data_IF_231968690194
#
_entry.id   IF_231968690194
#
_cell.length_a   1.000
_cell.length_b   1.000
_cell.length_c   1.000
_cell.angle_alpha   90.00
_cell.angle_beta   90.00
_cell.angle_gamma   90.00
#
_symmetry.space_group_name_H-M   'P 1'
#
loop_
_entity.id
_entity.type
_entity.pdbx_description
1 polymer ?
#
# COMPACT_ATOMS: atom_id res chain seq x y z
N UNK A 1 8.73 9.02 -9.85
CA UNK A 1 9.13 8.63 -8.28
C UNK A 1 8.41 9.99 -7.83
N UNK A 2 9.12 11.66 -8.01
CA UNK A 2 8.59 12.59 -7.21
C UNK A 2 7.26 12.88 -7.24
N UNK A 3 6.69 12.60 -8.69
CA UNK A 3 5.14 12.57 -9.19
C UNK A 3 4.54 11.81 -8.54
N UNK A 4 4.51 10.66 -8.13
CA UNK A 4 3.87 9.51 -7.43
C UNK A 4 3.83 10.22 -6.12
N UNK A 5 4.69 10.71 -5.39
CA UNK A 5 5.00 10.97 -4.06
C UNK A 5 3.94 12.76 -3.60
N UNK A 6 4.34 13.55 -4.64
CA UNK A 6 3.44 14.23 -4.66
C UNK A 6 1.79 14.00 -4.72
N UNK A 7 1.70 13.19 -5.38
CA UNK A 7 -0.04 12.77 -6.13
C UNK A 7 -0.33 12.08 -4.69
N UNK A 8 0.50 11.09 -4.09
CA UNK A 8 0.02 10.16 -2.59
C UNK A 8 -0.28 11.07 -1.59
N UNK A 9 0.14 12.17 -1.40
CA UNK A 9 -0.16 13.35 -0.09
C UNK A 9 -1.55 13.63 -0.51
N UNK A 10 -2.08 14.51 -1.27
CA UNK A 10 -3.22 14.84 -1.56
C UNK A 10 -4.07 14.27 -1.72
N UNK A 11 -4.18 12.59 -2.17
CA UNK A 11 -4.65 11.25 -2.31
C UNK A 11 -4.84 10.73 -0.79
N UNK A 12 -3.67 10.86 -0.14
CA UNK A 12 -4.32 10.35 1.65
C UNK A 12 -5.07 11.57 2.31
N UNK A 13 -4.93 12.93 1.59
CA UNK A 13 -5.66 13.91 2.55
C UNK A 13 -7.29 13.45 2.50
N UNK A 14 -7.57 13.02 0.64
CA UNK A 14 -8.90 12.82 0.20
C UNK A 14 -9.18 11.43 0.94
N UNK A 15 -8.63 10.24 1.41
CA UNK A 15 -8.74 9.36 1.88
C UNK A 15 -9.13 9.61 3.65
N UNK A 16 -8.39 10.45 4.46
CA UNK A 16 -8.66 10.74 5.55
C UNK A 16 -9.81 11.61 5.77
N UNK A 17 -10.58 12.38 4.61
CA UNK A 17 -11.93 12.80 4.90
C UNK A 17 -12.84 12.35 4.20
N UNK A 18 -12.78 11.19 3.56
CA UNK A 18 -14.09 9.88 3.27
C UNK A 18 -13.53 9.22 4.22
N UNK A 19 -12.73 8.88 4.85
CA UNK A 19 -12.53 7.96 6.25
C UNK A 19 -13.74 8.54 7.34
N UNK A 20 -13.77 10.31 8.01
CA UNK A 20 -14.04 10.97 8.70
C UNK A 20 -15.79 10.89 8.22
N UNK A 21 -16.13 10.72 6.80
CA UNK A 21 -17.46 10.94 6.24
C UNK A 21 -17.79 9.48 6.50
N UNK A 22 -17.51 8.60 6.36
CA UNK A 22 -17.96 6.94 6.09
C UNK A 22 -18.19 6.76 7.48
N UNK A 23 -17.15 6.91 8.55
CA UNK A 23 -17.35 6.73 9.83
C UNK A 23 -18.67 7.42 10.62
N UNK A 24 -18.99 8.88 10.10
CA UNK A 24 -19.82 9.41 10.41
C UNK A 24 -21.29 8.69 9.81
N UNK A 25 -21.50 8.31 8.76
CA UNK A 25 -22.43 7.64 8.04
C UNK A 25 -22.90 6.94 8.87
N UNK A 26 -22.27 5.53 9.00
CA UNK A 26 -22.09 4.80 9.67
C UNK A 26 -22.29 3.96 11.02
N UNK A 27 -22.31 5.17 11.51
CA UNK A 27 -22.40 5.08 13.70
C UNK A 27 -24.07 4.52 13.93
N UNK A 28 -25.08 4.07 13.17
CA UNK A 28 -26.31 3.87 12.82
C UNK A 28 -26.37 2.37 13.30
N UNK A 29 -25.47 2.09 12.31
CA UNK A 29 -25.27 0.32 12.00
C UNK A 29 -24.39 -0.18 12.28
N UNK A 30 -24.65 -1.50 12.54
CA UNK A 30 -23.30 -1.89 13.26
C UNK A 30 -22.87 -2.76 11.75
N UNK A 31 -23.52 -3.23 11.19
CA UNK A 31 -23.33 -3.87 9.92
C UNK A 31 -22.67 -3.38 8.95
N UNK A 32 -22.99 -2.01 8.40
CA UNK A 32 -22.14 -0.78 8.42
C UNK A 32 -20.53 -0.26 8.39
N UNK A 33 -20.90 -0.21 9.76
CA UNK A 33 -19.60 0.38 10.59
C UNK A 33 -18.27 -1.27 10.46
N UNK A 34 -19.32 -2.26 10.63
CA UNK A 34 -18.11 -3.24 10.12
C UNK A 34 -17.52 -3.33 8.85
N UNK A 35 -18.79 -3.03 7.53
CA UNK A 35 -18.41 -2.71 6.39
C UNK A 35 -17.40 -2.21 6.00
N UNK A 36 -17.21 -0.76 6.49
CA UNK A 36 -16.72 0.35 6.07
C UNK A 36 -14.82 -0.10 6.84
N UNK A 37 -14.83 -0.66 8.28
CA UNK A 37 -13.62 -0.70 8.24
C UNK A 37 -13.14 -1.78 7.65
N UNK A 38 -14.18 -3.05 7.71
CA UNK A 38 -13.07 -3.99 7.29
C UNK A 38 -13.18 -4.44 5.53
N UNK A 39 -13.98 -3.64 4.66
CA UNK A 39 -14.26 -3.72 3.37
C UNK A 39 -13.80 -2.33 2.63
N UNK A 40 -14.48 -1.36 3.20
CA UNK A 40 -14.24 0.03 2.04
C UNK A 40 -13.26 0.67 2.08
N UNK A 41 -12.87 0.97 3.64
CA UNK A 41 -11.67 1.53 3.88
C UNK A 41 -10.26 1.10 3.48
N UNK A 42 -10.21 -0.69 3.59
CA UNK A 42 -8.94 -1.20 3.23
C UNK A 42 -8.65 -1.54 1.70
N UNK A 43 -9.86 -1.44 0.96
CA UNK A 43 -10.06 -1.10 -0.70
C UNK A 43 -9.92 0.17 -1.29
N UNK A 44 -10.04 1.37 -0.38
CA UNK A 44 -9.72 2.70 -0.46
C UNK A 44 -7.96 2.95 -0.67
N UNK A 45 -7.89 2.32 0.05
CA UNK A 45 -6.59 2.36 0.93
C UNK A 45 -5.82 1.63 -0.65
N UNK A 46 -6.16 0.59 -0.52
CA UNK A 46 -5.25 -0.09 -1.70
C UNK A 46 -5.72 0.66 -3.05
N UNK A 47 -6.67 0.93 -3.43
CA UNK A 47 -6.57 1.72 -4.56
C UNK A 47 -5.50 2.87 -4.67
N UNK A 48 -5.70 3.83 -3.42
CA UNK A 48 -4.52 4.57 -3.55
C UNK A 48 -2.78 4.50 -3.33
N UNK A 49 -2.85 3.39 -3.03
CA UNK A 49 -1.40 2.62 -3.40
C UNK A 49 -1.12 2.28 -4.81
N UNK A 50 -2.06 1.72 -5.13
CA UNK A 50 -1.99 1.15 -7.06
C UNK A 50 -2.17 2.67 -7.71
N UNK A 51 -2.66 3.50 -7.46
CA UNK A 51 -2.26 5.06 -8.22
C UNK A 51 -1.08 5.80 -7.79
N UNK A 52 -0.80 5.29 -6.97
CA UNK A 52 1.07 5.45 -6.56
C UNK A 52 2.02 4.58 -6.93
N UNK A 53 1.84 3.48 -7.40
CA UNK A 53 2.26 2.33 -8.20
C UNK A 53 2.02 2.58 -9.53
N UNK A 54 1.12 3.14 -10.11
CA UNK A 54 1.36 3.30 -11.57
C UNK A 54 1.33 4.34 -11.93
N UNK A 55 1.75 5.85 -11.23
CA UNK A 55 2.22 6.99 -11.41
C UNK A 55 3.73 7.26 -10.96
N UNK A 56 4.34 6.46 -10.32
CA UNK A 56 5.80 6.12 -9.45
C UNK A 56 6.48 4.96 -10.86
N UNK A 57 5.38 4.14 -11.02
CA UNK A 57 5.89 3.02 -12.26
C UNK A 57 6.70 4.66 -13.61
N UNK A 58 7.81 4.05 -14.42
CA UNK A 58 8.54 2.84 -13.74
C UNK A 58 10.17 3.40 -12.72
N UNK A 59 9.96 4.41 -12.46
CA UNK A 59 10.52 4.67 -11.46
C UNK A 59 10.79 4.20 -10.49
N UNK A 60 9.78 3.95 -9.84
CA UNK A 60 9.61 3.22 -8.80
C UNK A 60 10.52 1.66 -8.26
N UNK A 61 10.62 0.97 -10.00
CA UNK A 61 11.45 -0.01 -9.82
C UNK A 61 12.69 0.29 -10.35
N UNK A 62 13.46 1.18 -10.45
CA UNK A 62 14.78 2.19 -10.74
C UNK A 62 14.95 1.32 -12.42
N UNK A 63 14.26 1.13 -13.16
CA UNK A 63 14.34 1.06 -14.49
C UNK A 63 13.75 2.04 -15.33
N UNK A 64 14.85 2.54 -16.30
CA UNK A 64 14.43 3.16 -17.25
C UNK A 64 13.75 3.22 -18.31
N UNK A 65 14.07 1.75 -18.93
CA UNK A 65 12.98 1.38 -20.00
C UNK A 65 12.11 -0.16 -19.69
N UNK A 66 11.66 0.05 -18.70
CA UNK A 66 10.57 -0.36 -18.47
C UNK A 66 9.14 -0.49 -19.29
N UNK A 67 8.27 -0.94 -19.80
CA UNK A 67 7.55 -1.38 -20.35
C UNK A 67 6.29 -0.38 -19.56
N UNK A 68 5.40 0.33 -20.48
CA UNK A 68 4.41 1.23 -19.63
C UNK A 68 3.28 0.52 -19.29
N UNK A 69 2.96 0.51 -17.60
CA UNK A 69 1.76 -0.37 -17.25
C UNK A 69 0.85 -0.62 -18.33
N UNK A 70 0.55 0.76 -19.31
CA UNK A 70 -0.52 0.80 -19.71
C UNK A 70 -0.68 -0.79 -20.91
N UNK A 71 0.91 -0.96 -21.70
CA UNK A 71 1.05 -1.68 -22.57
C UNK A 71 0.81 -3.03 -21.35
N UNK A 72 1.61 -3.03 -20.34
CA UNK A 72 1.44 -4.30 -19.68
C UNK A 72 0.25 -5.00 -19.62
N UNK A 73 -0.76 -3.81 -19.22
CA UNK A 73 -1.98 -4.45 -18.84
C UNK A 73 -3.02 -4.82 -20.19
N UNK A 74 -2.42 -4.44 -21.19
CA UNK A 74 -3.33 -4.65 -22.78
C UNK A 74 -2.82 -5.92 -22.90
N UNK A 75 -1.66 -6.69 -22.72
CA UNK A 75 -0.93 -7.92 -23.19
C UNK A 75 -2.10 -9.11 -23.07
N UNK A 76 -3.59 -9.12 -22.98
CA UNK A 76 -4.34 -9.72 -22.91
C UNK A 76 -4.13 -10.94 -21.79
N UNK A 77 -3.55 -10.88 -20.60
CA UNK A 77 -3.35 -12.38 -19.79
C UNK A 77 -4.03 -11.79 -18.64
N UNK A 78 -5.36 -10.99 -18.64
CA UNK A 78 -6.22 -11.04 -17.51
C UNK A 78 -5.53 -10.53 -16.36
N UNK A 79 -4.49 -9.47 -16.84
CA UNK A 79 -3.20 -9.14 -15.34
C UNK A 79 -3.89 -7.88 -14.26
N UNK A 80 -4.95 -7.51 -15.31
CA UNK A 80 -5.77 -6.01 -14.25
C UNK A 80 -6.61 -7.02 -13.17
N UNK A 81 -7.66 -8.51 -13.64
CA UNK A 81 -8.15 -8.99 -13.20
C UNK A 81 -7.40 -10.01 -11.74
N UNK A 82 -6.56 -9.95 -12.24
CA UNK A 82 -5.19 -10.85 -11.47
C UNK A 82 -4.61 -9.58 -9.92
N UNK A 83 -4.48 -8.53 -10.79
CA UNK A 83 -4.08 -7.82 -9.63
C UNK A 83 -5.56 -7.11 -8.63
N UNK A 84 -6.35 -7.16 -9.16
CA UNK A 84 -7.45 -6.70 -8.44
C UNK A 84 -7.90 -7.90 -7.41
N UNK A 85 -8.02 -9.08 -7.91
CA UNK A 85 -8.63 -10.13 -7.01
C UNK A 85 -7.46 -10.59 -6.06
N UNK A 86 -5.85 -10.39 -5.96
CA UNK A 86 -5.24 -10.78 -5.24
C UNK A 86 -4.93 -9.60 -4.03
N UNK A 87 -5.56 -7.91 -4.52
CA UNK A 87 -5.93 -7.37 -3.82
C UNK A 87 -6.83 -7.30 -3.02
N UNK A 88 -7.80 -7.82 -3.17
CA UNK A 88 -9.04 -7.83 -2.65
C UNK A 88 -9.00 -8.86 -1.60
N UNK A 89 -8.52 -10.22 -2.06
CA UNK A 89 -7.86 -11.54 -1.26
C UNK A 89 -7.25 -11.20 -0.59
N UNK A 90 -5.89 -10.55 -0.54
CA UNK A 90 -5.36 -9.88 0.46
C UNK A 90 -6.02 -9.11 1.74
N UNK A 91 -6.87 -8.12 0.83
CA UNK A 91 -7.49 -7.39 1.88
C UNK A 91 -8.76 -8.12 2.53
N UNK A 92 -8.83 -9.04 2.14
CA UNK A 92 -10.15 -10.38 3.52
C UNK A 92 -9.49 -10.70 4.28
N UNK A 93 -8.32 -11.60 3.35
CA UNK A 93 -7.79 -12.45 4.22
C UNK A 93 -6.56 -11.67 5.76
N UNK A 94 -6.00 -11.21 5.51
CA UNK A 94 -4.94 -10.18 6.31
C UNK A 94 -5.41 -10.02 7.59
N UNK A 95 -6.86 -9.62 7.46
CA UNK A 95 -7.45 -9.47 8.91
C UNK A 95 -8.27 -10.47 9.47
N UNK A 96 -8.28 -11.42 9.09
CA UNK A 96 -8.37 -12.75 9.53
C UNK A 96 -7.21 -13.35 10.12
N UNK A 97 -5.72 -12.91 10.10
CA UNK A 97 -4.55 -13.31 10.92
C UNK A 97 -4.86 -12.22 12.38
N UNK A 98 -5.29 -13.29 13.34
CA UNK A 98 -4.96 -12.40 14.51
C UNK A 98 -3.86 -11.16 15.22
N UNK A 99 -2.72 -11.98 14.66
CA UNK A 99 -1.49 -11.69 14.50
C UNK A 99 -0.99 -10.40 13.89
N UNK A 100 -1.57 -9.84 12.48
CA UNK A 100 -1.31 -9.06 11.70
C UNK A 100 -1.96 -8.08 12.20
N UNK A 101 -3.48 -8.17 12.76
CA UNK A 101 -4.36 -7.36 13.27
C UNK A 101 -4.14 -6.12 13.84
N UNK A 102 -3.13 -6.63 14.98
CA UNK A 102 -2.17 -5.94 16.06
C UNK A 102 -1.05 -5.37 15.05
N UNK A 103 -0.75 -4.99 14.77
CA UNK A 103 -0.04 -4.06 13.44
C UNK A 103 -0.85 -4.02 12.53
N UNK A 104 -1.41 -1.92 13.11
CA UNK A 104 -2.11 -1.30 12.39
C UNK A 104 -1.09 -0.57 10.85
N UNK A 105 -1.55 -1.27 9.80
CA UNK A 105 -0.68 -0.99 8.76
C UNK A 105 0.37 -1.64 7.52
N UNK A 106 0.45 -2.70 8.66
CA UNK A 106 1.32 -4.09 8.08
C UNK A 106 0.16 -4.88 6.84
N UNK A 107 -1.16 -4.32 7.06
CA UNK A 107 -2.06 -5.35 5.94
C UNK A 107 -1.53 -4.16 4.58
N UNK A 108 -1.35 -2.78 4.60
CA UNK A 108 -1.35 -1.68 2.90
C UNK A 108 0.44 -2.30 2.75
N UNK A 109 1.16 -2.22 3.93
CA UNK A 109 2.50 -2.59 3.39
C UNK A 109 2.61 -3.56 2.28
N UNK A 110 2.11 -5.15 2.78
CA UNK A 110 2.07 -6.29 2.59
C UNK A 110 0.88 -6.18 0.64
N UNK A 111 0.17 -5.33 0.96
CA UNK A 111 -0.45 -5.17 -0.15
C UNK A 111 0.02 -4.60 -1.23
N UNK A 112 0.69 -3.48 -0.99
CA UNK A 112 1.97 -2.93 -1.71
C UNK A 112 3.04 -3.75 -2.47
N UNK A 113 3.39 -4.64 -1.14
CA UNK A 113 4.25 -5.51 -1.67
C UNK A 113 3.92 -6.56 -2.90
N UNK A 114 2.90 -6.89 -2.75
CA UNK A 114 2.05 -7.58 -3.39
C UNK A 114 1.61 -7.08 -5.07
N UNK A 115 1.30 -6.30 -4.70
CA UNK A 115 1.18 -5.30 -5.98
C UNK A 115 2.14 -4.75 -6.78
N UNK A 116 3.71 -4.57 -6.49
CA UNK A 116 4.56 -4.62 -6.96
C UNK A 116 5.28 -6.14 -7.24
N UNK A 117 5.00 -6.92 -6.60
CA UNK A 117 5.74 -8.19 -6.91
C UNK A 117 4.90 -8.78 -8.57
N UNK A 118 3.24 -8.79 -8.51
CA UNK A 118 3.03 -8.91 -9.67
C UNK A 118 3.72 -8.25 -10.71
N UNK A 119 3.95 -6.67 -11.05
CA UNK A 119 3.72 -6.08 -11.42
C UNK A 119 5.13 -5.88 -12.15
N UNK A 120 6.42 -6.56 -11.19
CA UNK A 120 7.83 -7.56 -11.57
C UNK A 120 7.55 -8.42 -12.03
N UNK A 121 6.60 -9.23 -11.69
CA UNK A 121 6.20 -10.40 -12.36
C UNK A 121 5.89 -10.66 -13.65
N UNK A 122 4.80 -9.95 -14.09
CA UNK A 122 4.70 -9.04 -15.79
C UNK A 122 6.14 -9.21 -16.60
N UNK A 123 6.76 -7.83 -15.95
CA UNK A 123 7.89 -7.46 -16.66
C UNK A 123 9.00 -8.89 -16.95
N UNK A 124 9.38 -9.82 -15.52
CA UNK A 124 9.64 -10.77 -15.75
C UNK A 124 9.80 -11.78 -16.81
N UNK A 125 8.68 -11.93 -17.06
CA UNK A 125 7.56 -12.80 -18.34
C UNK A 125 7.83 -12.11 -19.36
N UNK A 126 8.19 -10.91 -19.71
CA UNK A 126 8.43 -10.39 -20.77
C UNK A 126 9.56 -10.67 -21.61
N UNK A 127 10.30 -10.25 -20.25
CA UNK A 127 11.89 -10.88 -20.91
C UNK A 127 12.75 -11.57 -19.90
N UNK A 128 12.06 -12.75 -19.73
CA UNK A 128 12.35 -14.31 -20.27
C UNK A 128 12.73 -14.37 -18.57
N UNK A 129 13.13 -13.55 -17.79
CA UNK A 129 14.13 -13.87 -16.51
C UNK A 129 13.24 -13.96 -15.50
N UNK A 130 14.17 -14.91 -14.74
CA UNK A 130 13.24 -16.00 -13.28
C UNK A 130 13.66 -14.79 -12.58
N UNK A 131 12.84 -14.24 -11.40
CA UNK A 131 12.72 -13.22 -10.27
C UNK A 131 12.32 -14.14 -9.26
N UNK A 132 13.11 -13.55 -7.89
CA UNK A 132 12.65 -14.14 -6.44
C UNK A 132 12.18 -13.52 -5.89
N UNK A 133 10.71 -13.39 -6.00
CA UNK A 133 9.64 -12.70 -5.40
C UNK A 133 9.93 -12.53 -3.66
N UNK A 134 10.07 -14.05 -3.27
CA UNK A 134 11.06 -13.42 -1.99
C UNK A 134 11.70 -12.75 -1.58
N UNK A 135 11.70 -11.78 -0.25
CA UNK A 135 12.65 -10.92 0.07
C UNK A 135 13.82 -11.10 0.37
N UNK A 136 15.28 -11.06 0.47
CA UNK A 136 16.32 -11.62 1.72
C UNK A 136 15.99 -11.11 3.17
N UNK A 137 17.24 -11.89 3.85
CA UNK A 137 16.92 -11.75 5.38
C UNK A 137 17.10 -9.79 5.76
N UNK A 138 17.91 -9.54 5.20
CA UNK A 138 18.39 -8.65 5.12
C UNK A 138 17.74 -7.32 4.54
N UNK A 139 16.63 -7.38 3.42
CA UNK A 139 15.59 -6.92 2.92
C UNK A 139 14.40 -6.42 4.12
N UNK A 140 14.12 -7.84 4.17
CA UNK A 140 12.83 -8.21 5.64
C UNK A 140 13.54 -7.07 6.50
N UNK A 141 14.80 -7.35 7.41
CA UNK A 141 15.43 -6.20 8.33
C UNK A 141 14.88 -4.60 7.93
N UNK A 142 15.27 -4.28 6.83
CA UNK A 142 15.72 -3.11 6.11
C UNK A 142 13.89 -2.32 6.17
N UNK A 143 13.19 -3.16 5.80
CA UNK A 143 11.29 -3.36 6.24
C UNK A 143 11.32 -2.75 7.49
N UNK A 144 11.39 -3.79 7.73
CA UNK A 144 10.85 -3.75 9.28
C UNK A 144 11.22 -2.70 10.24
N UNK A 145 12.90 -1.87 9.98
CA UNK A 145 13.04 -1.09 10.44
C UNK A 145 12.49 0.55 10.38
N UNK A 146 11.96 0.61 8.68
CA UNK A 146 11.63 1.46 8.37
C UNK A 146 10.03 1.60 9.32
N UNK A 147 9.28 0.38 8.94
CA UNK A 147 8.30 0.16 9.34
C UNK A 147 7.96 0.73 10.89
N UNK A 148 9.03 0.46 11.67
CA UNK A 148 9.57 0.62 13.33
C UNK A 148 9.69 2.24 13.65
N UNK A 149 10.22 2.35 12.52
CA UNK A 149 11.11 4.08 12.59
C UNK A 149 9.62 4.66 12.06
N UNK A 150 8.80 4.38 11.34
CA UNK A 150 7.16 5.23 10.81
C UNK A 150 6.49 4.84 11.79
N UNK A 151 6.17 4.14 12.57
CA UNK A 151 5.59 4.24 13.47
C UNK A 151 6.18 4.90 14.80
N UNK A 152 6.91 4.91 14.99
CA UNK A 152 7.60 5.84 16.20
C UNK A 152 7.82 7.28 15.79
N UNK A 153 8.11 7.73 14.48
CA UNK A 153 7.61 8.96 14.02
C UNK A 153 6.04 9.58 14.07
N UNK A 154 5.39 8.67 14.16
CA UNK A 154 3.69 8.58 14.08
C UNK A 154 3.34 9.07 15.31
N UNK A 155 3.71 8.18 16.04
CA UNK A 155 3.23 8.12 17.62
C UNK A 155 4.18 9.53 18.12
N UNK A 156 5.19 10.28 17.52
CA UNK A 156 5.40 11.21 17.98
C UNK A 156 4.73 12.93 17.43
N UNK A 157 4.57 12.62 16.31
CA UNK A 157 3.83 13.99 15.79
C UNK A 157 2.63 13.83 16.54
N UNK A 158 1.41 12.68 16.66
CA UNK A 158 0.22 13.09 17.25
C UNK A 158 0.44 12.98 18.65
N UNK A 159 2.07 13.32 19.49
CA UNK A 159 1.79 13.68 20.84
C UNK A 159 1.69 15.26 20.77
N UNK A 160 2.36 15.76 19.88
CA UNK A 160 2.60 17.27 19.87
C UNK A 160 1.68 17.89 19.33
N UNK A 161 0.84 17.47 18.23
CA UNK A 161 -0.21 18.19 17.57
C UNK A 161 -1.82 18.19 17.87
N UNK A 162 -1.62 16.93 18.89
CA UNK A 162 -3.31 16.56 18.50
C UNK A 162 -3.89 16.54 19.47
N UNK A 163 -5.12 17.79 19.78
CA UNK A 163 -5.76 18.23 21.62
C UNK A 163 -6.95 17.19 21.65
N UNK A 164 -7.48 16.56 20.42
CA UNK A 164 -8.55 15.40 20.77
C UNK A 164 -8.06 14.06 20.27
N UNK A 165 -8.55 13.23 21.11
CA UNK A 165 -8.40 11.54 21.16
C UNK A 165 -9.07 10.82 19.62
N UNK A 166 -10.01 11.31 19.13
CA UNK A 166 -10.40 11.19 17.85
C UNK A 166 -10.16 11.50 16.74
N UNK A 167 -9.39 13.06 16.47
CA UNK A 167 -8.30 13.52 15.40
C UNK A 167 -7.22 12.45 15.41
N UNK A 168 -6.59 12.59 16.51
CA UNK A 168 -5.11 11.78 16.94
C UNK A 168 -5.48 10.42 15.76
N UNK A 169 -6.13 9.43 16.08
CA UNK A 169 -6.49 8.24 15.46
C UNK A 169 -6.00 7.91 13.93
N UNK A 170 -6.84 8.95 13.44
CA UNK A 170 -7.07 9.29 12.20
C UNK A 170 -5.84 9.75 11.36
N UNK A 171 -5.60 10.83 12.24
CA UNK A 171 -3.70 11.44 11.60
C UNK A 171 -2.67 10.65 11.63
N UNK A 172 -2.96 9.45 13.15
CA UNK A 172 -1.40 8.43 13.08
C UNK A 172 -2.04 7.61 12.01
N UNK A 173 -3.18 7.02 11.09
CA UNK A 173 -3.56 6.04 10.28
C UNK A 173 -3.01 7.01 9.15
N UNK A 174 -3.60 7.92 8.81
CA UNK A 174 -2.93 8.86 7.37
C UNK A 174 -1.38 8.93 7.46
N UNK A 175 -0.30 9.51 8.46
CA UNK A 175 0.77 9.23 8.82
C UNK A 175 1.36 7.64 8.57
N UNK A 176 0.65 6.82 9.44
CA UNK A 176 1.13 5.31 8.93
C UNK A 176 1.27 4.92 7.31
N UNK A 177 -0.10 5.27 6.50
CA UNK A 177 -0.21 4.79 5.26
C UNK A 177 0.86 5.88 4.42
N UNK A 178 1.72 6.75 4.42
CA UNK A 178 2.58 7.73 4.32
C UNK A 178 4.00 6.81 4.41
N UNK A 179 4.33 6.68 5.75
CA UNK A 179 5.55 6.17 6.30
C UNK A 179 5.55 4.60 5.57
N UNK A 180 4.69 3.97 5.09
CA UNK A 180 5.11 2.44 4.60
C UNK A 180 5.11 2.84 3.32
N UNK A 181 5.13 3.62 2.72
CA UNK A 181 5.57 4.00 1.02
C UNK A 181 7.52 3.34 1.21
N UNK A 182 8.16 4.15 1.95
CA UNK A 182 9.61 3.84 1.46
C UNK A 182 9.72 2.03 1.84
N UNK A 183 8.93 1.52 2.42
CA UNK A 183 9.08 -0.22 2.57
C UNK A 183 8.36 -0.14 0.91
N UNK A 184 7.55 -0.08 0.46
CA UNK A 184 7.19 -0.65 -0.87
C UNK A 184 8.07 -0.76 -1.50
N UNK A 185 8.39 1.12 -1.68
CA UNK A 185 9.92 1.15 -2.79
C UNK A 185 10.66 0.62 -2.65
N UNK A 186 11.41 0.06 -1.23
CA UNK A 186 12.49 -0.12 -1.14
C UNK A 186 12.45 -2.03 -1.52
N UNK A 187 10.96 -2.21 -1.99
CA UNK A 187 10.87 -4.21 -2.21
C UNK A 187 10.41 -3.82 -3.52
N UNK A 188 10.13 -2.97 -4.32
CA UNK A 188 9.92 -2.61 -5.95
C UNK A 188 11.41 -2.00 -6.21
N UNK A 189 12.48 -1.00 -5.59
CA UNK A 189 13.90 -1.17 -6.19
C UNK A 189 14.42 -2.68 -5.75
N UNK A 190 14.09 -4.23 -5.02
CA UNK A 190 15.00 -4.71 -5.00
C UNK A 190 14.65 -6.06 -5.88
N UNK A 191 13.09 -5.82 -6.02
CA UNK A 191 12.45 -6.73 -7.62
C UNK A 191 13.31 -5.90 -9.05
N UNK A 192 13.34 -5.07 -8.56
CA UNK A 192 14.26 -4.42 -9.91
C UNK A 192 15.28 -4.47 -10.50
N UNK A 193 16.15 -4.19 -9.56
CA UNK A 193 17.92 -4.71 -9.62
C UNK A 193 17.66 -6.47 -10.11
N UNK A 194 16.47 -7.03 -10.14
CA UNK A 194 17.18 -8.75 -10.76
C UNK A 194 16.35 -8.59 -11.80
N UNK A 195 15.58 -7.05 -12.70
CA UNK A 195 15.38 -7.56 -13.82
C UNK A 195 16.05 -6.78 -14.77
#
# INVERSE_FOLDING_TARGET
MIAGILLFLPLTAVLLIVELRLDSATRGSPVQGWLAEHLYLPLLRSAALLIFIFVAHPELFGIPEAPSLGALLADGHYRFDQLINVLLLIALLLPMVPLLDRVSGLTLALQGMCAVALVASWMASERGVPIALAPDIWLVVRISAVLLAARIAGELLAREFLVTRRNRELILEALRMLAQLPAVVLYAHFLGAQL
#
